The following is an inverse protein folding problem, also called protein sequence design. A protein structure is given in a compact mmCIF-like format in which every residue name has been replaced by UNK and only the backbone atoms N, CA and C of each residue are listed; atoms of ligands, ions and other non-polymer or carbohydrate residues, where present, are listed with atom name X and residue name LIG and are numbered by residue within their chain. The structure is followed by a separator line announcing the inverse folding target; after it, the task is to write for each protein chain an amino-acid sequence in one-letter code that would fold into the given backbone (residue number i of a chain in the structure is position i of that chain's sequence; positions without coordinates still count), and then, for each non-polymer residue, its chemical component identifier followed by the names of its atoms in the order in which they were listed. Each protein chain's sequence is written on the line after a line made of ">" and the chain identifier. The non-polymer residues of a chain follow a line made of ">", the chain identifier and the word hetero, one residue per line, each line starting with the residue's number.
data_IF_202855552957
#
_entry.id   IF_202855552957
#
_cell.length_a   1.000
_cell.length_b   1.000
_cell.length_c   1.000
_cell.angle_alpha   90.00
_cell.angle_beta   90.00
_cell.angle_gamma   90.00
#
_symmetry.space_group_name_H-M   'P 1'
#
loop_
_entity.id
_entity.type
_entity.pdbx_description
1 polymer ?
#
# COMPACT_ATOMS: atom_id res chain seq x y z
N UNK A 1 1.49 12.58 -5.15
CA UNK A 1 2.74 11.91 -5.88
C UNK A 1 2.22 11.41 -7.03
N UNK A 2 2.95 11.01 -8.37
CA UNK A 2 2.09 10.26 -9.71
C UNK A 2 1.80 8.91 -9.24
N UNK A 3 1.08 8.36 -9.75
CA UNK A 3 0.22 6.98 -9.67
C UNK A 3 0.55 5.98 -11.17
N UNK A 4 1.05 5.21 -10.99
CA UNK A 4 0.78 4.05 -12.00
C UNK A 4 -0.27 2.79 -11.45
N UNK A 5 -1.41 2.00 -12.01
CA UNK A 5 -2.03 1.63 -11.29
C UNK A 5 -2.48 -0.04 -12.16
N UNK A 6 -2.47 -1.28 -11.76
CA UNK A 6 -2.92 -2.71 -12.56
C UNK A 6 -3.58 -2.96 -11.45
N UNK A 7 -4.83 -4.04 -11.94
CA UNK A 7 -5.81 -4.29 -11.23
C UNK A 7 -5.66 -6.02 -11.52
N UNK A 8 -5.80 -6.80 -10.65
CA UNK A 8 -6.05 -8.42 -10.26
C UNK A 8 -6.98 -9.07 -10.04
N UNK A 9 -7.69 -9.94 -10.70
CA UNK A 9 -8.96 -10.87 -10.35
C UNK A 9 -10.36 -10.31 -9.49
N UNK A 10 -10.19 -8.64 -10.25
CA UNK A 10 -11.15 -7.88 -10.14
C UNK A 10 -12.14 -7.86 -10.74
N UNK A 11 -13.17 -8.12 -10.75
CA UNK A 11 -14.88 -8.27 -12.15
C UNK A 11 -15.05 -6.59 -11.99
N UNK A 12 -15.49 -6.09 -12.94
CA UNK A 12 -16.41 -4.65 -13.17
C UNK A 12 -17.31 -4.56 -11.54
N UNK A 13 -18.31 -5.51 -11.38
CA UNK A 13 -19.10 -5.33 -10.02
C UNK A 13 -18.44 -4.79 -9.07
N UNK A 14 -17.36 -6.05 -8.71
CA UNK A 14 -16.44 -5.32 -7.51
C UNK A 14 -15.71 -4.21 -7.17
N UNK A 15 -15.46 -3.44 -8.33
CA UNK A 15 -14.80 -2.61 -8.60
C UNK A 15 -15.77 -1.12 -8.38
N UNK A 16 -16.91 -1.35 -9.07
CA UNK A 16 -18.07 -0.62 -9.00
C UNK A 16 -18.29 -0.20 -7.66
N UNK A 17 -18.40 -1.49 -6.34
CA UNK A 17 -19.13 -1.72 -5.43
C UNK A 17 -18.10 -0.88 -4.27
N UNK A 18 -16.52 -0.99 -4.67
CA UNK A 18 -15.90 -0.19 -3.65
C UNK A 18 -14.92 1.18 -4.71
N UNK A 19 -15.68 1.74 -5.60
CA UNK A 19 -15.41 2.47 -6.08
C UNK A 19 -14.75 4.09 -5.00
N UNK A 20 -16.02 4.32 -4.18
CA UNK A 20 -15.30 5.36 -3.10
C UNK A 20 -14.05 4.90 -2.18
N UNK A 21 -13.99 4.18 -1.92
CA UNK A 21 -12.69 3.32 -0.82
C UNK A 21 -11.50 3.50 -1.72
N UNK A 22 -11.49 3.35 -3.56
CA UNK A 22 -10.70 2.95 -3.98
C UNK A 22 -9.83 4.40 -4.65
N UNK A 23 -11.25 5.25 -4.65
CA UNK A 23 -10.97 6.69 -4.88
C UNK A 23 -10.60 7.71 -3.55
N UNK A 24 -10.97 7.15 -2.69
CA UNK A 24 -9.98 7.68 -1.38
C UNK A 24 -8.69 7.08 -0.96
N UNK A 25 -8.16 5.83 -1.39
CA UNK A 25 -6.77 5.41 -1.03
C UNK A 25 -5.87 6.29 -2.79
N UNK A 26 -6.62 6.67 -3.60
CA UNK A 26 -5.92 7.53 -4.60
C UNK A 26 -5.69 8.34 -3.96
N UNK A 27 -6.72 9.34 -3.28
CA UNK A 27 -6.72 10.56 -3.27
C UNK A 27 -5.46 10.57 -2.27
N UNK A 28 -5.63 10.20 -1.22
CA UNK A 28 -4.70 9.70 -0.12
C UNK A 28 -3.02 9.84 -0.60
N UNK A 29 -2.55 9.46 -1.87
CA UNK A 29 -1.69 8.84 -2.31
C UNK A 29 -1.59 10.49 -3.25
N UNK A 30 -2.33 10.86 -3.77
CA UNK A 30 -2.11 12.02 -4.22
C UNK A 30 -2.20 13.44 -3.84
N UNK A 31 -2.57 13.29 -2.63
CA UNK A 31 -2.55 14.23 -1.52
C UNK A 31 -1.11 14.59 -1.21
N UNK A 32 -0.24 13.42 -0.47
CA UNK A 32 1.20 13.31 -0.29
C UNK A 32 2.28 14.02 -1.24
N UNK A 33 2.95 14.88 -1.01
CA UNK A 33 3.69 15.41 -2.51
C UNK A 33 4.99 14.70 -2.17
N UNK A 34 5.38 14.21 -3.48
CA UNK A 34 6.74 14.05 -3.46
C UNK A 34 7.65 14.77 -3.57
N UNK A 35 8.91 14.05 -2.49
CA UNK A 35 10.27 15.01 -2.41
C UNK A 35 11.18 13.77 -2.50
N UNK A 36 12.56 14.32 -3.00
CA UNK A 36 13.97 13.77 -2.82
C UNK A 36 14.33 13.23 -1.51
N UNK A 37 14.15 14.20 -0.40
CA UNK A 37 14.30 14.31 0.86
C UNK A 37 13.57 14.36 1.57
N UNK A 38 12.19 13.51 1.72
CA UNK A 38 11.21 13.47 2.27
C UNK A 38 10.96 13.73 3.58
N UNK A 39 10.56 14.98 4.01
CA UNK A 39 10.16 14.82 5.72
C UNK A 39 8.78 15.58 5.98
N UNK A 40 8.60 14.53 7.15
CA UNK A 40 6.86 15.25 7.53
C UNK A 40 7.44 15.28 9.06
N UNK A 41 6.71 16.28 9.35
CA UNK A 41 6.76 16.99 11.12
C UNK A 41 5.71 16.79 11.65
N UNK A 42 5.40 16.17 12.94
CA UNK A 42 4.07 15.56 13.17
C UNK A 42 4.38 15.81 15.23
N UNK A 43 3.56 16.67 15.87
CA UNK A 43 3.98 16.21 17.09
C UNK A 43 5.33 17.31 18.15
N UNK A 44 6.11 17.79 16.88
CA UNK A 44 7.65 18.38 17.26
C UNK A 44 8.57 17.18 16.76
N UNK A 45 8.17 15.80 16.32
CA UNK A 45 9.08 14.97 15.44
C UNK A 45 9.04 15.22 14.29
N UNK A 46 10.11 14.78 13.50
CA UNK A 46 10.68 15.11 12.31
C UNK A 46 10.85 13.55 11.54
N UNK A 47 9.99 12.94 10.87
CA UNK A 47 9.86 11.70 10.17
C UNK A 47 10.36 11.75 8.99
N UNK A 48 11.48 11.01 8.23
CA UNK A 48 11.78 11.20 7.20
C UNK A 48 11.69 10.03 6.27
N UNK A 49 12.00 9.70 4.82
CA UNK A 49 11.89 9.02 3.80
C UNK A 49 10.97 7.84 3.95
N UNK A 50 11.02 6.91 4.32
CA UNK A 50 9.88 5.72 4.29
C UNK A 50 8.69 6.11 5.46
N UNK A 51 9.27 6.50 6.55
CA UNK A 51 8.61 6.63 8.24
C UNK A 51 8.12 7.96 7.15
N UNK A 52 8.41 9.12 7.13
CA UNK A 52 7.56 10.25 6.40
C UNK A 52 6.56 10.12 5.84
N UNK A 53 6.62 9.30 4.46
CA UNK A 53 5.54 8.96 3.52
C UNK A 53 4.62 8.20 4.45
N UNK A 54 5.19 7.13 5.45
CA UNK A 54 4.13 5.77 5.85
C UNK A 54 3.04 7.00 6.98
N UNK A 55 3.54 8.25 7.39
CA UNK A 55 3.30 9.10 8.24
C UNK A 55 2.00 9.65 8.12
N UNK A 56 2.50 10.74 6.88
CA UNK A 56 1.96 11.38 5.67
C UNK A 56 0.63 10.80 5.38
N UNK A 57 0.71 9.44 4.72
CA UNK A 57 -0.53 8.99 4.19
C UNK A 57 -1.18 8.27 5.28
N UNK A 58 -0.85 8.03 6.49
CA UNK A 58 -1.45 7.77 7.77
C UNK A 58 -2.96 8.81 8.03
N UNK A 59 -1.64 9.66 8.35
CA UNK A 59 -2.24 11.12 8.32
C UNK A 59 -3.77 11.51 7.00
N UNK A 60 -3.41 10.67 6.09
CA UNK A 60 -4.44 11.47 4.74
C UNK A 60 -6.12 9.93 5.00
N UNK A 61 -5.38 8.76 5.31
CA UNK A 61 -6.09 7.94 5.71
C UNK A 61 -7.34 8.00 6.71
N UNK A 62 -6.35 8.62 8.09
CA UNK A 62 -7.18 9.11 9.46
C UNK A 62 -8.05 9.78 8.91
N UNK A 63 -7.74 11.02 7.82
CA UNK A 63 -8.81 12.36 7.61
C UNK A 63 -9.86 11.68 7.29
N UNK A 64 -9.93 10.50 6.01
CA UNK A 64 -10.68 9.66 5.33
C UNK A 64 -11.86 8.93 6.30
N UNK A 65 -11.22 8.51 7.33
CA UNK A 65 -12.06 7.67 8.36
C UNK A 65 -11.79 6.43 8.36
N UNK A 66 -10.13 5.82 7.65
CA UNK A 66 -9.90 4.69 7.88
C UNK A 66 -9.55 4.01 8.69
N UNK A 67 -9.74 2.86 9.18
CA UNK A 67 -9.01 1.94 10.56
C UNK A 67 -7.81 2.12 10.20
N UNK A 68 -6.82 2.49 11.63
CA UNK A 68 -5.67 2.05 11.20
C UNK A 68 -5.03 0.40 12.31
N UNK A 69 -4.65 -0.04 11.79
CA UNK A 69 -3.83 -1.36 12.21
C UNK A 69 -4.30 -2.12 12.75
N UNK A 70 -5.80 -2.59 11.94
CA UNK A 70 -6.71 -3.67 11.58
C UNK A 70 -6.12 -4.95 11.92
N UNK A 71 -6.44 -5.18 13.35
CA UNK A 71 -6.47 -6.66 13.23
C UNK A 71 -7.12 -8.00 12.93
N UNK A 72 -6.62 -8.47 11.33
CA UNK A 72 -6.22 -9.88 11.06
C UNK A 72 -7.11 -11.19 11.83
N UNK A 73 -5.80 -11.03 12.66
CA UNK A 73 -5.76 -12.36 13.38
C UNK A 73 -5.12 -12.46 14.77
N UNK A 74 -5.52 -12.61 15.70
CA UNK A 74 -5.12 -12.08 16.99
C UNK A 74 -4.08 -13.06 17.17
N UNK A 75 -3.97 -14.34 16.66
CA UNK A 75 -3.00 -15.74 17.22
C UNK A 75 -2.89 -16.68 16.18
N UNK A 76 -2.20 -16.80 15.15
CA UNK A 76 -0.85 -15.97 15.05
C UNK A 76 -1.06 -14.13 15.02
N UNK A 77 -0.50 -13.76 15.79
CA UNK A 77 -0.71 -11.56 15.18
C UNK A 77 -0.50 -11.42 13.71
N UNK A 78 -1.75 -11.05 13.05
CA UNK A 78 -1.67 -10.59 11.85
C UNK A 78 -2.25 -9.42 11.93
N UNK A 79 -1.49 -8.29 11.55
CA UNK A 79 -2.69 -6.72 11.45
C UNK A 79 -2.01 -6.13 10.04
N UNK A 80 -3.17 -5.74 9.52
CA UNK A 80 -2.57 -4.80 8.38
C UNK A 80 -2.33 -3.06 8.81
N UNK A 81 -2.32 -2.43 7.46
CA UNK A 81 -1.77 -1.15 7.74
C UNK A 81 -3.32 -0.15 8.00
N UNK A 82 -4.13 -0.45 6.59
CA UNK A 82 -5.36 0.14 6.93
C UNK A 82 -6.61 -0.53 6.41
N UNK A 83 -7.90 -0.42 6.72
CA UNK A 83 -8.83 -0.62 6.34
C UNK A 83 -10.23 0.22 6.36
N UNK A 84 -11.20 -0.01 5.73
CA UNK A 84 -12.22 0.95 5.42
C UNK A 84 -13.58 -0.45 5.18
N UNK A 85 -14.41 -0.93 5.56
CA UNK A 85 -15.19 -1.50 4.96
C UNK A 85 -14.84 -2.55 4.49
N UNK A 86 -14.33 -3.19 3.29
CA UNK A 86 -14.41 -4.33 2.84
C UNK A 86 -12.50 -4.23 2.46
N UNK A 87 -12.18 -3.22 2.18
CA UNK A 87 -10.94 -2.77 1.54
C UNK A 87 -10.13 -2.71 2.51
N UNK A 88 -8.79 -3.28 2.34
CA UNK A 88 -7.58 -3.73 2.94
C UNK A 88 -6.67 -3.09 2.19
N UNK A 89 -5.46 -1.91 2.64
CA UNK A 89 -4.43 -1.63 2.33
C UNK A 89 -3.03 -1.71 3.33
N UNK A 90 -2.28 -2.23 2.08
CA UNK A 90 -0.89 -2.33 2.73
C UNK A 90 0.02 -1.14 2.01
N UNK A 91 1.05 -0.49 2.67
CA UNK A 91 2.32 0.37 2.16
C UNK A 91 3.10 -0.36 2.31
N UNK A 92 3.76 -0.95 1.17
CA UNK A 92 5.10 -1.45 1.34
C UNK A 92 6.09 -0.77 0.90
N UNK A 93 6.95 -0.16 1.67
CA UNK A 93 8.66 0.26 1.83
C UNK A 93 9.29 -0.58 2.40
N UNK A 94 9.20 -2.02 2.72
CA UNK A 94 9.99 -2.75 3.34
C UNK A 94 10.63 -3.36 2.60
N UNK A 95 11.56 -4.66 2.81
CA UNK A 95 12.47 -5.66 1.84
C UNK A 95 11.22 -6.48 1.01
N UNK A 96 11.68 -6.76 -0.07
CA UNK A 96 10.73 -7.70 -1.35
C UNK A 96 10.28 -8.37 -0.76
N UNK A 97 11.17 -9.62 0.41
CA UNK A 97 10.74 -10.77 1.16
C UNK A 97 9.50 -10.43 1.71
N UNK A 98 9.04 -9.17 2.20
CA UNK A 98 7.98 -9.01 3.18
C UNK A 98 6.69 -8.64 2.24
N UNK A 99 6.80 -8.47 0.75
CA UNK A 99 5.29 -9.15 -0.05
C UNK A 99 4.69 -10.45 0.32
N UNK A 100 5.41 -11.78 0.37
CA UNK A 100 4.48 -12.98 0.93
C UNK A 100 4.15 -12.53 1.69
N UNK A 101 4.22 -12.01 2.84
CA UNK A 101 3.57 -11.62 4.12
C UNK A 101 2.28 -10.60 4.07
N UNK A 102 2.32 -9.77 3.16
CA UNK A 102 1.31 -9.18 2.71
C UNK A 102 -0.07 -10.02 1.42
N UNK A 103 0.66 -10.87 0.72
CA UNK A 103 0.07 -11.54 -0.03
C UNK A 103 -0.92 -12.72 0.61
N UNK A 104 -0.05 -13.45 2.06
CA UNK A 104 -0.64 -14.31 3.26
C UNK A 104 -1.95 -13.26 3.82
N UNK A 105 -1.64 -12.17 4.13
CA UNK A 105 -2.82 -11.15 4.74
C UNK A 105 -3.62 -11.15 3.87
N UNK A 106 -3.57 -11.10 2.77
CA UNK A 106 -4.37 -10.54 0.99
C UNK A 106 -5.44 -12.04 1.36
N UNK A 107 -4.44 -13.22 0.94
CA UNK A 107 -5.55 -14.63 1.20
C UNK A 107 -6.26 -14.90 2.21
N UNK A 108 -5.63 -14.66 3.68
CA UNK A 108 -6.10 -15.07 4.64
C UNK A 108 -7.35 -13.88 4.87
N UNK A 109 -7.20 -12.66 4.84
CA UNK A 109 -7.97 -11.83 4.93
C UNK A 109 -9.70 -12.14 3.76
N UNK A 110 -9.16 -12.51 2.49
CA UNK A 110 -10.27 -13.07 1.50
C UNK A 110 -11.11 -14.38 2.48
N UNK A 111 -9.90 -15.24 2.47
CA UNK A 111 -10.57 -16.58 2.89
C UNK A 111 -11.61 -16.57 4.09
N UNK A 112 -11.51 -15.54 4.76
CA UNK A 112 -12.15 -15.28 6.46
C UNK A 112 -13.23 -14.15 6.46
N UNK A 113 -13.52 -13.68 4.97
CA UNK A 113 -14.38 -12.66 4.40
C UNK A 113 -14.12 -11.50 5.58
N UNK A 114 -13.32 -11.16 5.67
CA UNK A 114 -12.71 -9.88 6.14
C UNK A 114 -12.38 -8.74 5.19
N UNK A 115 -12.25 -9.16 3.52
CA UNK A 115 -11.96 -8.18 2.93
C UNK A 115 -12.31 -8.82 1.62
N UNK A 116 -12.44 -7.83 0.48
CA UNK A 116 -13.40 -8.01 -0.70
C UNK A 116 -12.17 -7.74 -1.62
N UNK A 117 -11.22 -6.46 -1.38
CA UNK A 117 -10.66 -5.69 -2.03
C UNK A 117 -9.47 -5.53 -1.35
N UNK A 118 -8.02 -6.32 -1.74
CA UNK A 118 -6.75 -5.97 -1.24
C UNK A 118 -6.02 -4.50 -2.15
N UNK A 119 -5.24 -3.81 -1.46
CA UNK A 119 -4.66 -2.56 -1.94
C UNK A 119 -3.53 -2.39 -1.57
N UNK A 120 -2.14 -2.85 -2.40
CA UNK A 120 -0.60 -2.87 -2.21
C UNK A 120 -0.41 -1.79 -2.99
N UNK A 121 0.33 -0.78 -1.62
CA UNK A 121 0.82 0.88 -2.14
C UNK A 121 2.27 0.33 -2.39
N UNK A 122 3.28 0.74 -3.42
CA UNK A 122 4.54 0.61 -3.16
C UNK A 122 5.22 1.35 -4.31
N UNK A 123 6.44 1.47 -4.13
CA UNK A 123 7.51 2.25 -4.96
C UNK A 123 7.26 1.32 -6.31
N UNK A 124 7.27 2.54 -7.76
CA UNK A 124 7.36 1.67 -9.04
C UNK A 124 8.70 1.89 -9.50
N UNK A 125 9.84 2.52 -8.84
CA UNK A 125 11.54 2.43 -8.78
C UNK A 125 11.57 2.76 -7.11
N UNK A 126 12.19 1.79 -6.69
CA UNK A 126 12.87 2.58 -5.23
C UNK A 126 13.90 3.42 -5.17
N UNK A 127 14.31 2.66 -5.87
CA UNK A 127 15.65 3.99 -6.79
C UNK A 127 15.25 5.37 -7.47
N UNK A 128 14.31 5.37 -7.56
CA UNK A 128 13.80 6.75 -8.16
C UNK A 128 13.20 7.38 -7.23
N UNK A 129 12.37 6.77 -6.74
CA UNK A 129 11.23 7.19 -5.34
C UNK A 129 11.93 8.01 -3.87
N UNK A 130 13.21 7.00 -3.95
CA UNK A 130 14.20 7.40 -2.33
C UNK A 130 15.24 7.55 -3.01
N UNK A 131 15.79 8.75 -3.98
CA UNK A 131 17.36 8.82 -4.55
C UNK A 131 18.44 9.41 -3.88
N UNK A 132 17.99 9.86 -2.70
CA UNK A 132 19.05 10.16 -1.15
C UNK A 132 19.24 8.98 -0.90
N UNK A 133 18.26 7.85 -0.95
CA UNK A 133 18.87 6.70 0.30
C UNK A 133 18.87 4.75 -0.75
N UNK A 134 19.59 5.37 -1.68
CA UNK A 134 19.56 4.26 -2.66
C UNK A 134 20.26 3.29 -2.08
N UNK A 135 21.29 3.16 -1.28
CA UNK A 135 21.60 1.69 -0.76
C UNK A 135 20.67 1.16 -0.10
N UNK A 136 19.77 1.97 0.82
CA UNK A 136 19.11 1.22 1.92
C UNK A 136 17.78 1.01 1.17
N UNK A 137 17.52 1.07 0.21
CA UNK A 137 16.42 0.51 -0.84
C UNK A 137 16.46 -0.19 -1.97
N UNK A 138 17.46 -0.83 -1.93
CA UNK A 138 18.42 -1.86 -3.24
C UNK A 138 17.15 -2.74 -3.26
N UNK A 139 17.23 -3.60 -2.35
CA UNK A 139 16.23 -4.79 -1.58
C UNK A 139 14.83 -4.54 -0.94
N UNK A 140 14.60 -3.23 -1.33
CA UNK A 140 12.92 -3.19 -1.05
C UNK A 140 11.89 -3.29 -2.38
N UNK A 141 10.76 -3.43 -1.72
CA UNK A 141 10.01 -4.08 -2.59
C UNK A 141 9.20 -3.02 -3.45
N UNK A 142 9.01 -3.44 -4.70
CA UNK A 142 9.15 -2.79 -6.08
C UNK A 142 7.67 -3.47 -7.40
N UNK A 143 7.05 -2.36 -7.69
CA UNK A 143 5.95 -2.61 -8.50
C UNK A 143 6.25 -4.01 -9.61
N UNK A 144 7.31 -4.12 -9.89
CA UNK A 144 7.21 -4.72 -11.09
C UNK A 144 7.35 -6.12 -10.56
N UNK A 145 8.33 -6.45 -9.17
CA UNK A 145 8.04 -7.11 -8.46
C UNK A 145 6.81 -7.78 -7.98
N UNK A 146 5.64 -6.97 -7.68
CA UNK A 146 5.01 -7.39 -6.92
C UNK A 146 3.63 -7.76 -8.50
N UNK A 147 3.81 -6.85 -9.73
CA UNK A 147 3.32 -7.41 -10.79
C UNK A 147 3.71 -9.27 -11.16
N UNK A 148 4.61 -9.26 -11.05
CA UNK A 148 5.19 -10.79 -11.46
C UNK A 148 4.33 -11.77 -10.09
N UNK A 149 4.47 -11.67 -9.22
CA UNK A 149 4.03 -12.38 -7.67
C UNK A 149 2.67 -12.91 -8.11
N UNK A 150 1.64 -11.13 -7.92
CA UNK A 150 0.36 -11.79 -8.47
C UNK A 150 -0.18 -12.16 -9.97
N UNK A 151 1.00 -12.21 -11.15
CA UNK A 151 0.25 -12.93 -11.96
C UNK A 151 1.34 -14.20 -12.05
N UNK A 152 2.13 -14.38 -11.58
CA UNK A 152 2.31 -15.68 -11.58
C UNK A 152 2.19 -17.29 -10.24
N UNK A 153 2.18 -16.01 -9.09
CA UNK A 153 1.97 -17.15 -8.30
C UNK A 153 0.56 -17.15 -7.71
N UNK A 154 -0.26 -18.12 -7.49
CA UNK A 154 -1.82 -18.64 -7.08
C UNK A 154 -2.15 -17.66 -6.03
N UNK A 155 -1.90 -16.26 -6.07
CA UNK A 155 -2.44 -14.71 -4.84
C UNK A 155 -4.32 -14.85 -5.60
N UNK A 156 -4.75 -15.48 -5.52
CA UNK A 156 -6.32 -15.42 -5.88
C UNK A 156 -7.35 -14.23 -5.00
N UNK A 157 -6.74 -13.14 -4.86
CA UNK A 157 -7.64 -11.85 -4.14
C UNK A 157 -7.45 -10.92 -4.99
N UNK A 158 -8.61 -10.37 -5.44
CA UNK A 158 -8.83 -9.35 -5.98
C UNK A 158 -8.32 -7.99 -5.46
N UNK A 159 -6.88 -7.91 -5.88
CA UNK A 159 -6.31 -6.50 -5.37
C UNK A 159 -5.67 -5.42 -6.58
N UNK A 160 -5.92 -4.31 -6.17
CA UNK A 160 -5.30 -3.24 -6.50
C UNK A 160 -3.98 -2.77 -6.34
N UNK A 161 -3.17 -2.51 -7.16
CA UNK A 161 -1.48 -2.04 -7.61
C UNK A 161 -1.24 -1.02 -7.18
N UNK A 162 -1.11 0.19 -6.68
CA UNK A 162 -0.78 1.36 -7.04
C UNK A 162 0.94 1.32 -7.22
N UNK A 163 1.28 1.91 -8.20
CA UNK A 163 2.59 2.37 -8.17
C UNK A 163 2.95 3.35 -8.32
N UNK A 164 3.89 3.96 -6.74
CA UNK A 164 4.26 5.38 -6.84
C UNK A 164 5.49 5.81 -7.49
N UNK A 165 5.67 6.97 -8.09
CA UNK A 165 6.25 8.07 -9.13
C UNK A 165 6.62 8.81 -8.19
N UNK A 166 7.94 8.77 -8.65
CA UNK A 166 8.05 10.69 -8.23
C UNK A 166 7.10 12.01 -9.18
N UNK A 167 7.12 13.02 -8.44
CA UNK A 167 6.51 14.02 -9.11
C UNK A 167 7.30 14.69 -10.05
N UNK A 168 7.54 15.09 -11.25
CA UNK A 168 8.57 15.75 -11.49
C UNK A 168 8.27 17.35 -12.25
#
# INVERSE_FOLDING_TARGET
>A
MQVQKKLFHCGDILLASMNTEIGEVLAAVHAVEWRDSFEYAKEGKVYRHQAGYNLALAVEFKTMGWDSQPVLRTDPKLIGDFRKGLVFVEIQFGNSATLYRDFYKFQYGLANGLLSLAVLVIPSNPVQFFPTRRRSVQNMADFGLADRCLSVLPVNVPTLLPGLLPAV
#
